data_IF_222346471894
#
_entry.id   IF_222346471894
#
_cell.length_a   1.000
_cell.length_b   1.000
_cell.length_c   1.000
_cell.angle_alpha   90.00
_cell.angle_beta   90.00
_cell.angle_gamma   90.00
#
_symmetry.space_group_name_H-M   'P 1'
#
loop_
_entity.id
_entity.type
_entity.pdbx_description
1 polymer ?
#
# COMPACT_ATOMS: atom_id res chain seq x y z
N UNK A 1 7.48 -18.98 5.19
CA UNK A 1 7.82 -17.97 4.28
C UNK A 1 6.06 -17.32 3.63
N UNK A 2 5.90 -16.18 4.46
CA UNK A 2 4.89 -15.52 4.18
C UNK A 2 5.38 -14.36 3.09
N UNK A 3 5.16 -14.43 1.74
CA UNK A 3 5.50 -12.97 1.35
C UNK A 3 4.36 -12.61 1.09
N UNK A 4 3.60 -11.57 1.51
CA UNK A 4 2.67 -10.30 1.00
C UNK A 4 2.65 -9.63 0.06
N UNK A 5 1.59 -9.24 -0.63
CA UNK A 5 2.02 -8.49 -1.71
C UNK A 5 2.78 -7.22 -1.32
N UNK A 6 2.51 -6.71 -0.23
CA UNK A 6 3.67 -5.80 0.08
C UNK A 6 4.66 -6.30 -0.42
N UNK A 7 5.16 -7.39 -0.43
CA UNK A 7 6.69 -7.80 -0.08
C UNK A 7 7.06 -8.00 -1.81
N UNK A 8 6.32 -8.13 -2.17
CA UNK A 8 6.06 -8.44 -3.79
C UNK A 8 5.86 -7.22 -4.89
N UNK A 9 5.44 -6.62 -4.35
CA UNK A 9 5.05 -5.14 -4.84
C UNK A 9 6.89 -4.27 -4.87
N UNK A 10 7.13 -4.06 -3.81
CA UNK A 10 8.34 -3.81 -3.22
C UNK A 10 9.15 -4.41 -4.31
N UNK A 11 9.34 -5.57 -4.06
CA UNK A 11 10.50 -6.21 -4.69
C UNK A 11 10.71 -5.99 -6.48
N UNK A 12 9.50 -6.11 -7.15
CA UNK A 12 9.09 -5.67 -8.43
C UNK A 12 9.21 -3.99 -8.59
N UNK A 13 9.65 -3.23 -7.83
CA UNK A 13 10.04 -2.10 -7.81
C UNK A 13 11.39 -1.63 -7.71
N UNK A 14 11.84 -2.84 -7.75
CA UNK A 14 13.42 -2.58 -6.88
C UNK A 14 13.62 -1.76 -6.16
N UNK A 15 12.69 -1.42 -5.13
CA UNK A 15 12.81 -0.57 -4.01
C UNK A 15 13.22 -1.27 -2.01
N UNK A 16 14.08 -0.69 -1.75
CA UNK A 16 14.35 -0.98 -0.49
C UNK A 16 13.49 -1.07 0.76
N UNK A 17 13.36 -1.81 1.89
CA UNK A 17 12.19 -1.50 3.05
C UNK A 17 12.48 -0.59 3.67
N UNK A 18 13.67 0.66 3.60
CA UNK A 18 13.95 1.79 3.92
C UNK A 18 13.39 3.03 3.10
N UNK A 19 13.34 2.69 2.02
CA UNK A 19 12.47 3.89 1.25
C UNK A 19 11.02 3.68 1.30
N UNK A 20 10.31 2.72 2.01
CA UNK A 20 9.19 2.82 2.09
C UNK A 20 9.09 2.74 3.34
N UNK A 21 10.09 2.83 3.92
CA UNK A 21 10.03 3.15 5.84
C UNK A 21 9.97 4.83 5.55
N UNK A 22 10.90 5.24 4.75
CA UNK A 22 10.84 6.79 4.84
C UNK A 22 9.49 7.36 4.20
N UNK A 23 8.82 6.81 3.11
CA UNK A 23 7.14 6.60 2.14
C UNK A 23 6.34 7.14 3.70
N UNK A 24 6.43 5.89 4.23
CA UNK A 24 5.33 6.13 5.24
C UNK A 24 5.42 6.71 7.00
N UNK A 25 7.06 7.25 6.90
CA UNK A 25 7.00 7.77 7.77
C UNK A 25 6.83 6.57 9.35
N UNK A 26 7.92 5.80 8.97
CA UNK A 26 8.05 4.69 10.11
C UNK A 26 9.59 4.35 9.69
N UNK A 27 9.89 3.49 10.91
CA UNK A 27 11.03 2.47 10.90
C UNK A 27 11.10 1.46 10.06
N UNK A 28 11.87 1.19 9.36
CA UNK A 28 12.63 -0.30 8.36
C UNK A 28 11.96 -1.41 9.17
N UNK A 29 12.05 -1.41 10.94
CA UNK A 29 11.98 -3.02 10.87
C UNK A 29 10.27 -2.63 11.23
N UNK A 30 9.67 -1.73 11.27
CA UNK A 30 8.29 -1.50 11.32
C UNK A 30 7.66 -1.86 10.33
N UNK A 31 7.77 -1.69 9.15
CA UNK A 31 8.24 -1.98 7.64
C UNK A 31 8.12 -3.34 7.50
N UNK A 32 8.99 -3.92 7.91
CA UNK A 32 9.64 -5.40 7.55
C UNK A 32 8.10 -6.32 8.19
N UNK A 33 8.16 -5.75 9.66
CA UNK A 33 6.78 -6.29 10.27
C UNK A 33 5.77 -6.52 9.84
N UNK A 34 5.48 -5.36 8.61
CA UNK A 34 3.83 -5.20 7.78
C UNK A 34 4.40 -6.37 6.96
N UNK A 35 5.24 -6.34 6.27
CA UNK A 35 5.75 -7.65 5.09
C UNK A 35 5.71 -9.00 5.25
N UNK A 36 6.19 -8.88 6.64
CA UNK A 36 5.98 -10.50 7.01
C UNK A 36 4.93 -10.88 8.41
N UNK A 37 3.58 -10.16 8.02
CA UNK A 37 2.13 -10.24 8.83
C UNK A 37 2.46 -10.43 10.32
N UNK A 38 4.14 -9.77 10.59
CA UNK A 38 3.74 -9.83 12.32
C UNK A 38 3.49 -8.40 12.94
N UNK A 39 2.89 -8.37 11.96
CA UNK A 39 2.06 -6.34 12.67
C UNK A 39 1.01 -6.30 11.69
N UNK A 40 -0.29 -5.76 12.13
CA UNK A 40 -0.88 -5.12 11.32
C UNK A 40 -0.72 -4.22 11.07
N UNK A 41 -1.17 -3.39 9.57
CA UNK A 41 -0.35 -2.18 9.12
C UNK A 41 -2.03 -1.41 8.93
N UNK A 42 -1.63 -0.22 9.82
CA UNK A 42 -2.55 0.98 10.06
C UNK A 42 -3.16 1.39 8.64
N UNK A 43 -4.57 1.57 8.48
CA UNK A 43 -5.70 1.73 7.25
C UNK A 43 -5.05 2.77 6.45
N UNK A 44 -4.51 3.68 7.07
CA UNK A 44 -3.81 4.99 6.04
C UNK A 44 -3.23 4.99 5.54
N UNK A 45 -1.59 3.92 5.72
CA UNK A 45 -0.32 3.69 5.40
C UNK A 45 -1.18 2.17 4.28
N UNK A 46 -1.94 1.57 4.49
CA UNK A 46 -2.58 0.65 3.29
C UNK A 46 -3.01 1.42 1.96
N UNK A 47 -3.87 2.07 2.46
CA UNK A 47 -4.76 3.25 1.65
C UNK A 47 -3.69 4.07 0.52
N UNK A 48 -2.44 4.70 1.48
CA UNK A 48 -0.83 5.08 0.75
C UNK A 48 -0.30 4.11 0.06
N UNK A 49 -0.13 3.26 0.61
CA UNK A 49 0.59 2.15 -0.90
C UNK A 49 -0.25 1.70 -1.75
N UNK A 50 -1.67 1.43 -1.66
CA UNK A 50 -2.56 1.23 -2.65
C UNK A 50 -2.26 2.55 -3.87
N UNK A 51 -2.20 3.79 -3.18
CA UNK A 51 -1.95 4.78 -4.36
C UNK A 51 -1.10 4.83 -4.42
N UNK A 52 0.20 4.28 -4.31
CA UNK A 52 1.72 4.46 -4.40
C UNK A 52 1.76 3.64 -5.29
N UNK A 53 1.66 2.10 -5.41
CA UNK A 53 1.23 1.49 -6.20
C UNK A 53 0.37 1.24 -7.98
N UNK A 54 -0.44 2.51 -7.52
CA UNK A 54 -1.56 2.52 -8.88
C UNK A 54 -2.50 1.39 -8.29
N UNK A 55 -3.00 0.46 -7.10
CA UNK A 55 -3.60 -0.20 -7.04
C UNK A 55 -4.68 -0.35 -6.15
N UNK A 56 -5.67 -1.37 -5.84
CA UNK A 56 -6.98 -1.87 -4.59
C UNK A 56 -6.43 -2.41 -3.69
N UNK A 57 -6.85 -1.33 -2.51
CA UNK A 57 -6.44 -2.05 -1.32
C UNK A 57 -6.69 -4.25 -1.31
N UNK A 58 -7.96 -4.16 -1.82
CA UNK A 58 -8.32 -5.08 -2.03
C UNK A 58 -7.06 -6.25 -2.93
N UNK A 59 -7.14 -5.68 -3.79
CA UNK A 59 -5.43 -6.14 -4.38
C UNK A 59 -4.56 -6.33 -3.19
N UNK A 60 -4.12 -5.84 -2.34
CA UNK A 60 -3.40 -5.49 -1.01
C UNK A 60 -3.38 -6.66 -0.43
N UNK A 61 -4.38 -6.98 0.22
CA UNK A 61 -4.93 -7.87 0.93
C UNK A 61 -5.54 -9.31 0.65
N UNK A 62 -5.00 -9.80 -0.84
CA UNK A 62 -5.65 -10.65 -1.67
C UNK A 62 -7.29 -11.46 -1.54
N UNK A 63 -7.96 -9.86 -2.08
CA UNK A 63 -9.33 -10.31 -2.20
C UNK A 63 -9.54 -10.13 -3.99
N UNK A 64 -8.62 -9.70 -4.28
CA UNK A 64 -8.84 -9.91 -5.80
C UNK A 64 -7.31 -10.13 -6.77
N UNK A 65 -7.21 -10.75 -7.53
CA UNK A 65 -5.75 -11.16 -8.51
C UNK A 65 -5.82 -9.80 -9.57
N UNK A 66 -6.97 -8.95 -9.80
CA UNK A 66 -6.87 -8.21 -10.79
C UNK A 66 -5.97 -6.33 -9.98
N UNK A 67 -4.71 -6.03 -9.81
CA UNK A 67 -4.42 -5.18 -9.99
C UNK A 67 -5.14 -4.09 -10.26
N UNK A 68 -5.79 -3.16 -11.12
CA UNK A 68 -6.39 -2.46 -11.65
C UNK A 68 -7.19 -1.59 -10.12
N UNK A 69 -6.83 -0.57 -9.88
CA UNK A 69 -7.52 0.56 -8.89
C UNK A 69 -9.18 0.32 -9.38
N UNK A 70 -9.96 0.83 -8.68
CA UNK A 70 -11.49 1.05 -9.03
C UNK A 70 -11.22 2.36 -9.50
N UNK A 71 -12.57 2.62 -10.32
CA UNK A 71 -13.11 4.15 -10.62
C UNK A 71 -13.10 4.86 -9.41
N UNK A 72 -12.39 5.86 -9.24
CA UNK A 72 -12.91 6.45 -7.65
C UNK A 72 -14.54 6.79 -7.72
N UNK A 73 -15.25 6.77 -6.74
CA UNK A 73 -16.30 7.30 -6.52
C UNK A 73 -16.79 8.95 -6.91
N UNK A 74 -17.57 9.39 -7.48
CA UNK A 74 -17.57 10.53 -7.58
C UNK A 74 -17.69 11.36 -6.23
N UNK A 75 -18.43 11.25 -5.36
CA UNK A 75 -17.93 11.58 -4.14
C UNK A 75 -16.57 12.14 -3.66
N UNK A 76 -16.02 11.38 -4.36
CA UNK A 76 -14.20 10.73 -3.73
C UNK A 76 -13.72 12.13 -4.66
N UNK A 77 -13.99 12.09 -5.83
CA UNK A 77 -13.53 12.94 -6.59
C UNK A 77 -13.62 14.50 -6.47
N UNK A 78 -14.97 14.51 -6.24
CA UNK A 78 -15.44 16.03 -5.23
C UNK A 78 -14.73 16.42 -3.81
N UNK A 79 -14.12 15.51 -3.14
CA UNK A 79 -13.48 15.47 -2.07
C UNK A 79 -12.15 15.91 -2.32
N UNK A 80 -11.31 15.20 -3.20
CA UNK A 80 -10.39 15.93 -3.68
C UNK A 80 -10.00 17.29 -4.16
N UNK A 81 -11.09 17.67 -5.49
CA UNK A 81 -11.04 18.95 -5.55
C UNK A 81 -11.29 19.83 -4.83
N UNK A 82 -11.73 20.47 -3.86
CA UNK A 82 -11.81 21.11 -2.55
C UNK A 82 -10.94 21.07 -1.73
N UNK A 83 -9.59 19.98 -1.62
CA UNK A 83 -8.81 19.95 -1.21
C UNK A 83 -7.01 20.13 -1.58
N UNK A 84 -6.91 21.02 -2.73
CA UNK A 84 -6.10 21.87 -3.46
C UNK A 84 -6.49 23.36 -3.65
#
# INVERSE_FOLDING_TARGET
>A
MHLSRLYELREDNDLKQRELAALLNCSQVCYSYYELGRREIPLALLMKLADFYKTSVDYLLYRTDNPAPYEPSEKYSLMCEISE
#
